data_IF_431305682980
#
_entry.id   IF_431305682980
#
_cell.length_a   1.000
_cell.length_b   1.000
_cell.length_c   1.000
_cell.angle_alpha   90.00
_cell.angle_beta   90.00
_cell.angle_gamma   90.00
#
_symmetry.space_group_name_H-M   'P 1'
#
loop_
_entity.id
_entity.type
_entity.pdbx_description
1 polymer ?
#
# COMPACT_ATOMS: atom_id res chain seq x y z
N UNK A 1 34.19 -7.30 28.04
CA UNK A 1 33.57 -8.30 27.08
C UNK A 1 32.28 -8.45 27.49
N UNK A 2 31.39 -6.97 26.69
CA UNK A 2 30.09 -7.19 26.83
C UNK A 2 29.34 -8.30 26.28
N UNK A 3 28.47 -9.18 26.28
CA UNK A 3 27.52 -9.90 25.72
C UNK A 3 27.15 -9.24 24.93
N UNK A 4 26.73 -9.82 23.65
CA UNK A 4 25.88 -9.17 23.01
C UNK A 4 24.63 -10.67 23.02
N UNK A 5 24.02 -9.69 23.55
CA UNK A 5 22.31 -10.40 23.91
C UNK A 5 21.91 -10.83 22.78
N UNK A 6 21.13 -12.09 22.47
CA UNK A 6 20.40 -12.48 21.19
C UNK A 6 19.67 -11.42 20.41
N UNK A 7 19.60 -11.12 19.68
CA UNK A 7 18.01 -10.39 19.05
C UNK A 7 16.89 -11.42 19.07
N UNK A 8 16.28 -11.21 20.08
CA UNK A 8 14.98 -12.35 20.24
C UNK A 8 14.25 -12.16 18.97
N UNK A 9 14.25 -13.23 17.88
CA UNK A 9 13.28 -13.25 16.49
C UNK A 9 11.87 -13.42 17.08
N UNK A 10 11.46 -12.10 17.48
CA UNK A 10 9.68 -12.20 17.79
C UNK A 10 9.40 -13.33 17.20
N UNK A 11 8.50 -13.97 17.87
CA UNK A 11 7.91 -15.37 17.31
C UNK A 11 6.96 -14.03 16.02
N UNK A 12 7.30 -14.79 14.75
CA UNK A 12 6.25 -14.50 13.90
C UNK A 12 4.95 -14.69 14.13
N UNK A 13 4.41 -13.19 14.02
CA UNK A 13 2.98 -12.82 14.42
C UNK A 13 2.04 -13.52 13.48
N UNK A 14 2.71 -14.51 12.10
CA UNK A 14 1.65 -14.75 11.48
C UNK A 14 2.20 -16.46 10.89
N UNK A 15 1.57 -17.00 10.49
CA UNK A 15 1.94 -18.42 9.98
C UNK A 15 2.61 -17.99 9.14
N UNK A 16 3.54 -19.03 8.23
CA UNK A 16 4.30 -18.75 7.01
C UNK A 16 2.80 -18.94 5.77
N UNK A 17 3.03 -18.21 4.73
CA UNK A 17 2.36 -18.35 3.45
C UNK A 17 0.84 -17.74 3.70
N UNK A 18 0.77 -17.38 5.08
CA UNK A 18 -0.47 -16.46 5.52
C UNK A 18 -0.81 -15.47 5.10
N UNK A 19 0.41 -14.90 4.79
CA UNK A 19 0.71 -13.05 5.07
C UNK A 19 -0.53 -12.67 3.92
N UNK A 20 -0.08 -13.21 2.59
CA UNK A 20 -0.77 -12.60 1.48
C UNK A 20 -2.43 -12.70 1.28
N UNK A 21 -2.76 -14.04 1.68
CA UNK A 21 -4.51 -14.80 1.65
C UNK A 21 -5.11 -13.42 2.62
N UNK A 22 -4.34 -13.94 4.01
CA UNK A 22 -4.79 -12.55 5.14
C UNK A 22 -5.01 -11.00 4.64
N UNK A 23 -4.24 -10.41 3.89
CA UNK A 23 -3.98 -9.29 3.69
C UNK A 23 -5.02 -8.77 2.03
N UNK A 24 -5.31 -9.55 1.30
CA UNK A 24 -6.48 -9.97 0.62
C UNK A 24 -8.18 -9.56 1.69
N UNK A 25 -8.01 -10.65 1.98
CA UNK A 25 -9.35 -10.68 3.11
C UNK A 25 -9.41 -9.75 3.67
N UNK A 26 -8.47 -9.20 4.49
CA UNK A 26 -8.99 -8.07 5.43
C UNK A 26 -9.08 -6.39 4.70
N UNK A 27 -8.44 -6.25 3.32
CA UNK A 27 -8.52 -5.63 2.48
C UNK A 27 -10.06 -5.47 1.73
N UNK A 28 -10.37 -6.27 1.58
CA UNK A 28 -11.52 -6.66 1.14
C UNK A 28 -12.78 -6.47 1.71
N UNK A 29 -12.53 -6.64 3.80
CA UNK A 29 -13.63 -6.58 4.19
C UNK A 29 -13.19 -5.20 4.80
N UNK A 30 -12.51 -4.77 4.90
CA UNK A 30 -11.98 -2.86 5.01
C UNK A 30 -12.87 -2.13 4.06
N UNK A 31 -13.04 -2.52 2.94
CA UNK A 31 -13.62 -1.51 1.96
C UNK A 31 -15.00 -2.06 1.87
N UNK A 32 -15.56 -3.36 2.57
CA UNK A 32 -17.24 -3.69 2.21
C UNK A 32 -17.84 -2.84 3.59
N UNK A 33 -17.16 -2.91 4.40
CA UNK A 33 -17.62 -1.85 5.81
C UNK A 33 -17.15 -0.37 5.66
N UNK A 34 -16.50 0.21 4.80
CA UNK A 34 -15.97 1.37 4.18
C UNK A 34 -14.87 1.87 5.31
N UNK A 35 -14.33 1.39 5.98
CA UNK A 35 -12.92 1.78 6.59
C UNK A 35 -11.88 2.05 6.05
N UNK A 36 -12.39 1.07 5.03
CA UNK A 36 -10.93 1.71 3.62
C UNK A 36 -11.70 1.98 2.65
N UNK A 37 -11.44 3.55 1.87
CA UNK A 37 -11.81 3.93 1.00
C UNK A 37 -10.58 3.85 -0.48
N UNK A 38 -11.27 3.07 -1.34
CA UNK A 38 -10.26 3.54 -2.52
C UNK A 38 -10.22 5.10 -3.20
N UNK A 39 -9.50 5.55 -2.84
CA UNK A 39 -8.87 6.91 -4.00
C UNK A 39 -8.80 6.66 -5.40
N UNK A 40 -10.18 7.12 -6.43
CA UNK A 40 -9.81 6.53 -7.67
C UNK A 40 -8.28 7.49 -7.88
N UNK A 41 -7.46 6.70 -8.69
CA UNK A 41 -6.40 7.08 -9.29
C UNK A 41 -6.46 6.60 -10.44
N UNK A 42 -6.56 7.55 -11.41
CA UNK A 42 -5.81 7.23 -12.96
C UNK A 42 -4.52 6.64 -13.08
N UNK A 43 -4.40 5.97 -14.07
CA UNK A 43 -2.30 6.00 -14.16
C UNK A 43 -2.64 5.83 -15.71
N UNK A 44 -0.96 6.22 -16.37
CA UNK A 44 -0.46 6.69 -17.37
C UNK A 44 0.98 5.52 -17.64
N UNK A 45 1.45 5.25 -18.75
CA UNK A 45 2.55 4.84 -18.74
C UNK A 45 3.13 6.02 -19.87
N UNK A 46 4.32 6.51 -19.53
CA UNK A 46 5.02 7.76 -20.18
C UNK A 46 6.53 6.89 -20.45
N UNK A 47 7.12 7.06 -21.97
CA UNK A 47 8.19 6.53 -22.50
C UNK A 47 9.10 7.84 -22.31
N UNK A 48 10.30 7.46 -22.12
CA UNK A 48 11.61 8.82 -22.05
C UNK A 48 12.91 8.13 -22.20
N UNK A 49 13.30 8.09 -22.80
CA UNK A 49 15.23 7.43 -23.12
C UNK A 49 14.42 5.86 -22.97
N UNK A 50 13.87 5.26 -23.60
CA UNK A 50 13.44 4.17 -23.87
C UNK A 50 13.24 3.53 -21.57
N UNK A 51 12.72 4.37 -21.17
CA UNK A 51 12.53 3.61 -19.64
C UNK A 51 11.00 4.12 -19.92
N UNK A 52 10.23 2.77 -19.61
CA UNK A 52 8.96 3.36 -19.11
C UNK A 52 8.50 3.72 -17.45
N UNK A 53 7.56 4.93 -17.49
CA UNK A 53 7.41 5.29 -16.30
C UNK A 53 5.68 4.65 -15.82
N UNK A 54 5.07 4.30 -14.95
CA UNK A 54 3.77 4.07 -14.59
C UNK A 54 3.56 5.61 -13.58
N UNK A 55 2.85 6.38 -14.43
CA UNK A 55 2.59 7.40 -13.53
C UNK A 55 1.06 7.45 -12.97
N UNK A 56 1.34 7.96 -11.39
CA UNK A 56 -0.64 7.70 -11.04
C UNK A 56 -1.26 9.05 -10.81
N UNK A 57 -2.30 9.41 -11.83
CA UNK A 57 -2.96 10.54 -11.40
C UNK A 57 -4.01 10.53 -10.08
N UNK A 58 -3.87 11.14 -9.33
CA UNK A 58 -5.37 11.96 -8.27
C UNK A 58 -6.34 12.73 -8.78
N UNK A 59 -6.99 12.33 -9.37
CA UNK A 59 -7.65 13.60 -9.74
C UNK A 59 -8.60 13.79 -9.32
N UNK A 60 -9.05 13.80 -7.91
CA UNK A 60 -9.31 14.28 -6.86
C UNK A 60 -8.92 15.17 -5.90
N UNK A 61 -7.44 15.39 -6.27
CA UNK A 61 -6.54 16.96 -5.24
C UNK A 61 -7.12 18.29 -5.79
N UNK A 62 -7.32 18.32 -7.12
CA UNK A 62 -7.51 19.66 -8.44
C UNK A 62 -9.03 20.11 -7.22
N UNK A 63 -9.66 19.47 -6.66
CA UNK A 63 -10.73 19.65 -5.81
C UNK A 63 -10.75 20.66 -4.75
N UNK A 64 -9.24 21.21 -4.07
CA UNK A 64 -9.06 21.70 -3.16
C UNK A 64 -8.80 22.78 -3.50
N UNK A 65 -8.34 23.27 -4.98
CA UNK A 65 -8.26 24.58 -5.24
C UNK A 65 -9.31 25.31 -5.59
N UNK A 66 -10.45 24.53 -5.78
CA UNK A 66 -11.44 25.38 -6.74
C UNK A 66 -12.60 25.76 -5.31
N UNK A 67 -12.09 25.84 -3.80
CA UNK A 67 -12.73 25.75 -2.74
C UNK A 67 -12.34 27.05 -2.12
N UNK A 68 -11.24 27.69 -2.97
CA UNK A 68 -10.53 29.14 -2.67
C UNK A 68 -11.37 30.24 -2.52
#
# INVERSE_FOLDING_TARGET
>A
MTEEQPITKGTLVLEPGTLWPKLKAQTEHAIECKALHSIPTEYEFVEQDGIRFLVRILSNLVRKDKAK
#
